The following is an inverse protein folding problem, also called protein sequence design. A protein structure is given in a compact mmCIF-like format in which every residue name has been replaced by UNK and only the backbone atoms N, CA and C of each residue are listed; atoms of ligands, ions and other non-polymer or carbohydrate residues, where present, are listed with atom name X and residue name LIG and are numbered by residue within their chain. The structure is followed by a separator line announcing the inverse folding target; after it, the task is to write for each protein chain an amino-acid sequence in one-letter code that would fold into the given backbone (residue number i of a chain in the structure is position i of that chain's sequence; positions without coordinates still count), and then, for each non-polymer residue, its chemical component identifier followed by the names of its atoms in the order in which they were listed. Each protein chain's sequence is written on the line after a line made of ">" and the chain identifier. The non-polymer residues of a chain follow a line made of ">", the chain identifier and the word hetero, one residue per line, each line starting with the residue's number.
data_IF_300874959780
#
_entry.id   IF_300874959780
#
_cell.length_a   1.000
_cell.length_b   1.000
_cell.length_c   1.000
_cell.angle_alpha   90.00
_cell.angle_beta   90.00
_cell.angle_gamma   90.00
#
_symmetry.space_group_name_H-M   'P 1'
#
loop_
_entity.id
_entity.type
_entity.pdbx_description
1 polymer ?
#
# COMPACT_ATOMS: atom_id res chain seq x y z
N UNK A 1 -9.67 5.40 31.91
CA UNK A 1 -8.82 5.11 30.64
C UNK A 1 -7.59 6.01 30.76
N UNK A 2 -6.69 5.70 30.37
CA UNK A 2 -5.34 6.66 29.85
C UNK A 2 -5.52 7.07 28.94
N UNK A 3 -5.41 7.92 28.90
CA UNK A 3 -5.29 9.57 28.14
C UNK A 3 -4.80 9.05 26.49
N UNK A 4 -3.31 8.79 27.41
CA UNK A 4 -1.91 8.62 26.46
C UNK A 4 -1.08 7.40 27.52
N UNK A 5 -0.79 7.00 26.89
CA UNK A 5 0.54 5.59 26.93
C UNK A 5 1.68 5.87 25.90
N UNK A 6 3.08 5.67 26.55
CA UNK A 6 4.09 5.64 25.99
C UNK A 6 4.32 4.22 26.39
N UNK A 7 5.21 3.44 25.70
CA UNK A 7 5.92 1.96 26.29
C UNK A 7 7.06 2.07 25.45
N UNK A 8 8.44 2.13 26.03
CA UNK A 8 9.67 1.95 25.55
C UNK A 8 10.21 0.78 26.21
N UNK A 9 10.77 -0.27 25.06
CA UNK A 9 11.45 -1.68 25.52
C UNK A 9 12.35 -1.94 24.64
N UNK A 10 14.06 -2.19 25.50
CA UNK A 10 15.02 -2.61 24.75
C UNK A 10 14.40 -4.05 23.52
N UNK A 11 13.31 -4.74 24.21
CA UNK A 11 13.03 -5.80 23.16
C UNK A 11 12.10 -6.07 22.32
N UNK A 12 11.25 -6.97 22.10
CA UNK A 12 9.84 -6.95 21.64
C UNK A 12 8.59 -6.26 22.13
N UNK A 13 7.49 -5.96 21.74
CA UNK A 13 6.41 -6.06 22.63
C UNK A 13 4.87 -6.17 22.16
N UNK A 14 4.26 -7.51 22.96
CA UNK A 14 3.41 -7.87 22.64
C UNK A 14 1.99 -7.47 23.54
N UNK A 15 0.93 -6.52 22.81
CA UNK A 15 0.21 -6.18 23.54
C UNK A 15 -1.58 -6.02 23.23
N UNK A 16 -2.38 -6.48 23.98
CA UNK A 16 -3.80 -6.36 23.56
C UNK A 16 -4.47 -5.20 24.63
N UNK A 17 -5.10 -4.37 24.20
CA UNK A 17 -5.15 -2.97 24.75
C UNK A 17 -6.55 -2.13 23.86
N UNK A 18 -7.55 -1.64 24.94
CA UNK A 18 -7.76 -0.59 24.44
C UNK A 18 -7.35 1.13 24.93
N UNK A 19 -7.24 1.88 23.87
CA UNK A 19 -6.11 3.31 24.51
C UNK A 19 -6.82 4.12 23.47
N UNK A 20 -6.93 5.26 24.12
CA UNK A 20 -6.75 6.48 23.16
C UNK A 20 -5.66 6.74 22.32
N UNK A 21 -5.05 7.40 23.02
CA UNK A 21 -3.54 7.17 22.42
C UNK A 21 -2.49 6.49 22.54
N UNK A 22 -1.47 6.34 22.12
CA UNK A 22 -0.17 5.44 22.28
C UNK A 22 0.93 5.50 21.24
N UNK A 23 2.14 5.52 22.01
CA UNK A 23 3.50 5.62 21.22
C UNK A 23 4.22 4.44 21.97
N UNK A 24 4.64 3.28 21.06
CA UNK A 24 5.20 3.07 20.91
C UNK A 24 7.03 2.84 20.38
N UNK A 25 7.50 2.58 21.31
CA UNK A 25 9.33 2.48 20.99
C UNK A 25 9.86 1.36 21.65
N UNK A 26 10.31 0.06 20.18
CA UNK A 26 11.19 -0.51 20.51
C UNK A 26 12.39 -1.04 19.60
N UNK A 27 13.70 -1.63 20.19
CA UNK A 27 14.53 -2.28 19.32
C UNK A 27 13.85 -3.55 18.92
N UNK A 28 12.89 -4.50 19.49
CA UNK A 28 12.26 -5.73 18.71
C UNK A 28 11.31 -5.89 18.33
N UNK A 29 10.15 -6.34 17.18
CA UNK A 29 9.06 -6.63 16.84
C UNK A 29 7.98 -6.15 17.83
N UNK A 30 6.89 -5.57 17.01
CA UNK A 30 5.65 -5.57 18.04
C UNK A 30 4.37 -5.85 17.55
N UNK A 31 3.90 -6.94 18.16
CA UNK A 31 2.83 -8.00 17.71
C UNK A 31 1.61 -7.18 18.30
N UNK A 32 0.56 -6.88 17.96
CA UNK A 32 -0.45 -6.27 18.66
C UNK A 32 -2.08 -6.41 18.28
N UNK A 33 -3.07 -6.51 19.34
CA UNK A 33 -4.23 -6.75 18.80
C UNK A 33 -4.94 -5.49 19.30
N UNK A 34 -5.28 -4.36 18.99
CA UNK A 34 -5.83 -3.36 19.66
C UNK A 34 -7.14 -2.62 19.10
N UNK A 35 -8.04 -1.99 20.02
CA UNK A 35 -8.59 -0.39 19.55
C UNK A 35 -8.53 0.75 20.00
N UNK A 36 -7.79 1.93 19.06
CA UNK A 36 -7.03 2.98 19.45
C UNK A 36 -7.86 4.47 18.60
N UNK A 37 -7.47 5.51 19.37
CA UNK A 37 -7.58 6.75 18.23
C UNK A 37 -6.48 7.17 17.45
N UNK A 38 -5.48 7.04 17.93
CA UNK A 38 -3.94 7.78 17.58
C UNK A 38 -2.89 6.47 17.79
N UNK A 39 -2.08 6.06 16.52
CA UNK A 39 -1.17 5.47 17.11
C UNK A 39 -0.09 5.82 16.77
N UNK A 40 1.24 6.02 17.19
CA UNK A 40 2.64 6.77 16.83
C UNK A 40 3.65 5.18 17.07
N UNK A 41 4.13 4.42 16.39
CA UNK A 41 5.20 3.01 16.39
C UNK A 41 6.33 3.71 15.40
N UNK A 42 7.74 3.81 16.03
CA UNK A 42 9.12 3.35 15.83
C UNK A 42 9.60 2.13 16.08
N UNK A 43 10.51 1.18 15.43
CA UNK A 43 11.00 0.36 15.47
C UNK A 43 12.26 0.06 14.24
N UNK A 44 13.44 -0.85 14.60
CA UNK A 44 14.27 -1.42 13.81
C UNK A 44 13.68 -2.75 12.83
N UNK A 45 13.16 -3.20 13.60
CA UNK A 45 12.66 -4.73 12.75
C UNK A 45 11.11 -4.50 12.40
N UNK A 46 10.35 -5.92 12.05
CA UNK A 46 8.96 -5.91 12.22
C UNK A 46 7.92 -4.95 13.02
N UNK A 47 6.64 -4.68 12.15
CA UNK A 47 5.47 -4.29 12.59
C UNK A 47 4.67 -5.64 12.45
N UNK A 48 3.52 -6.44 13.20
CA UNK A 48 2.80 -7.42 13.29
C UNK A 48 1.47 -6.67 13.77
N UNK A 49 0.37 -6.38 13.05
CA UNK A 49 -0.68 -5.52 13.79
C UNK A 49 -1.80 -6.29 13.42
N UNK A 50 -3.10 -6.27 14.40
CA UNK A 50 -4.69 -6.73 13.93
C UNK A 50 -5.42 -5.61 14.54
N UNK A 51 -5.78 -4.32 13.75
CA UNK A 51 -6.21 -3.12 14.63
C UNK A 51 -7.47 -2.51 14.46
N UNK A 52 -8.14 -1.60 14.94
CA UNK A 52 -8.93 -0.76 14.48
C UNK A 52 -8.26 0.95 15.14
N UNK A 53 -8.00 1.52 13.91
CA UNK A 53 -7.47 3.07 14.54
C UNK A 53 -7.82 4.00 13.47
N UNK A 54 -8.08 5.01 14.42
CA UNK A 54 -8.20 6.14 13.74
C UNK A 54 -7.01 6.97 12.52
N UNK A 55 -6.36 6.80 13.34
CA UNK A 55 -5.05 7.83 12.88
C UNK A 55 -3.53 6.91 13.34
N UNK A 56 -2.59 6.67 12.47
CA UNK A 56 -1.38 5.71 12.83
C UNK A 56 -0.28 5.85 11.58
N UNK A 57 0.48 6.14 12.65
CA UNK A 57 2.06 6.37 11.68
C UNK A 57 2.76 5.11 12.36
N UNK A 58 2.84 4.54 11.19
CA UNK A 58 4.44 3.89 11.43
C UNK A 58 5.99 4.04 10.51
N UNK A 59 6.53 3.82 11.70
CA UNK A 59 8.39 3.71 10.89
C UNK A 59 9.01 2.79 11.25
N UNK A 60 9.52 1.71 10.64
CA UNK A 60 9.99 0.66 10.66
C UNK A 60 11.16 0.18 9.99
N UNK A 61 12.45 0.17 10.25
CA UNK A 61 13.31 -0.27 9.19
C UNK A 61 13.23 -1.48 8.88
N UNK A 62 12.11 -2.63 9.36
CA UNK A 62 12.27 -3.65 8.37
C UNK A 62 10.83 -3.78 8.16
N UNK A 63 10.01 -5.17 7.99
CA UNK A 63 8.48 -5.02 7.17
C UNK A 63 7.33 -4.62 8.57
N UNK A 64 6.63 -4.56 7.55
CA UNK A 64 5.03 -4.35 8.08
C UNK A 64 4.30 -4.83 7.55
N UNK A 65 3.41 -6.23 8.86
CA UNK A 65 2.37 -7.11 8.08
C UNK A 65 1.01 -6.37 9.16
N UNK A 66 0.44 -6.04 8.07
CA UNK A 66 -0.95 -5.01 8.82
C UNK A 66 -2.26 -6.51 8.37
N UNK A 67 -3.19 -6.58 9.73
CA UNK A 67 -5.01 -6.31 9.04
C UNK A 67 -5.82 -5.19 10.01
N UNK A 68 -6.04 -4.46 9.33
CA UNK A 68 -6.40 -3.33 10.01
C UNK A 68 -7.73 -2.80 9.27
N UNK A 69 -8.59 -1.70 10.52
CA UNK A 69 -9.79 -1.05 9.37
C UNK A 69 -8.76 0.84 10.41
N UNK A 70 -8.59 1.03 9.32
CA UNK A 70 -7.91 2.53 9.59
C UNK A 70 -8.44 3.54 8.86
N UNK A 71 -9.30 5.15 9.52
CA UNK A 71 -9.31 6.41 8.67
C UNK A 71 -8.16 7.05 8.20
N UNK A 72 -7.19 7.10 8.55
CA UNK A 72 -5.91 7.81 7.95
C UNK A 72 -4.10 7.10 8.90
N UNK A 73 -3.58 6.64 7.29
CA UNK A 73 -2.26 5.90 7.59
C UNK A 73 -1.25 6.64 7.15
N UNK A 74 -0.21 6.57 7.59
CA UNK A 74 1.01 6.54 7.00
C UNK A 74 2.46 5.46 7.61
N UNK A 75 2.64 5.27 6.54
CA UNK A 75 3.67 4.10 6.27
C UNK A 75 5.09 4.70 6.10
N UNK A 76 6.04 4.68 6.91
CA UNK A 76 7.72 4.96 6.60
C UNK A 76 8.21 3.66 6.69
N UNK A 77 8.61 2.80 5.75
CA UNK A 77 9.58 1.20 6.10
C UNK A 77 10.63 1.08 4.88
N UNK A 78 11.44 0.53 5.50
CA UNK A 78 12.95 0.47 4.92
C UNK A 78 12.28 -0.93 4.02
N UNK A 79 11.88 -1.94 5.07
CA UNK A 79 11.74 -3.19 4.42
C UNK A 79 10.00 -3.54 3.75
N UNK A 80 9.45 -4.59 3.85
CA UNK A 80 8.08 -5.32 3.67
C UNK A 80 6.86 -4.20 4.07
N UNK A 81 5.59 -4.43 3.58
CA UNK A 81 4.57 -3.59 3.81
C UNK A 81 3.99 -4.68 2.98
N UNK A 82 2.75 -5.55 4.00
CA UNK A 82 1.89 -6.52 3.33
C UNK A 82 0.50 -6.34 4.33
N UNK A 83 -0.46 -6.51 3.82
CA UNK A 83 -1.05 -5.64 4.39
C UNK A 83 -2.66 -6.08 3.46
N UNK A 84 -3.60 -6.27 4.91
CA UNK A 84 -5.14 -6.32 4.43
C UNK A 84 -6.10 -5.48 4.94
N UNK A 85 -6.30 -4.54 4.45
CA UNK A 85 -7.15 -3.65 5.23
C UNK A 85 -8.44 -2.46 4.23
N UNK A 86 -9.23 -1.80 5.25
CA UNK A 86 -9.77 -0.80 4.29
C UNK A 86 -9.54 0.47 5.34
N UNK A 87 -9.29 1.33 4.40
CA UNK A 87 -8.08 2.48 4.49
C UNK A 87 -9.34 3.71 3.97
N UNK A 88 -9.32 4.54 4.39
CA UNK A 88 -9.77 6.03 3.93
C UNK A 88 -8.81 6.99 3.05
N UNK A 89 -7.32 7.01 3.94
CA UNK A 89 -6.14 7.94 3.49
C UNK A 89 -5.10 7.39 4.22
N UNK A 90 -4.46 6.96 2.77
CA UNK A 90 -3.41 6.05 3.36
C UNK A 90 -1.68 6.36 2.60
N UNK A 91 -0.83 7.11 3.12
CA UNK A 91 0.72 7.92 2.22
C UNK A 91 1.59 6.28 2.40
N UNK A 92 2.17 5.91 1.71
CA UNK A 92 3.00 5.13 1.71
C UNK A 92 4.49 5.44 1.16
N UNK A 93 5.13 5.71 2.03
CA UNK A 93 6.54 5.61 1.65
C UNK A 93 7.90 4.52 2.39
N UNK A 94 8.61 3.86 0.84
CA UNK A 94 8.77 2.89 0.97
C UNK A 94 10.47 2.79 -0.11
N UNK A 95 10.48 1.44 0.37
CA UNK A 95 12.36 1.24 -0.44
C UNK A 95 12.35 0.26 -1.07
N UNK A 96 11.56 -0.90 -1.10
CA UNK A 96 11.63 -2.25 -1.34
C UNK A 96 10.63 -2.58 -1.93
N UNK A 97 9.70 -2.55 -1.65
CA UNK A 97 8.59 -3.20 -2.74
C UNK A 97 7.21 -2.79 -1.93
N UNK A 98 6.02 -3.47 -2.40
CA UNK A 98 4.91 -3.27 -1.89
C UNK A 98 3.27 -4.09 -2.04
N UNK A 99 3.12 -4.87 -1.40
CA UNK A 99 2.45 -5.86 -1.49
C UNK A 99 0.95 -5.50 -0.66
N UNK A 100 -0.25 -5.21 -1.32
CA UNK A 100 -1.51 -5.21 -0.97
C UNK A 100 -2.52 -5.46 -1.06
N UNK A 101 -3.33 -6.13 -0.69
CA UNK A 101 -5.38 -6.54 -0.84
C UNK A 101 -5.80 -5.62 -0.07
N UNK A 102 -6.76 -4.46 -0.46
CA UNK A 102 -7.09 -3.44 0.48
C UNK A 102 -8.09 -2.32 -0.68
N UNK A 103 -9.09 -2.17 0.38
CA UNK A 103 -10.37 -1.30 -0.26
C UNK A 103 -9.77 0.39 0.38
N UNK A 104 -9.63 1.04 -0.26
CA UNK A 104 -8.94 2.61 -0.25
C UNK A 104 -9.33 3.67 -1.03
N UNK A 105 -10.17 5.10 -0.34
CA UNK A 105 -10.76 5.79 -1.15
C UNK A 105 -9.30 6.56 -1.23
N UNK A 106 -8.58 7.19 -0.76
CA UNK A 106 -7.19 8.20 -1.55
C UNK A 106 -6.12 6.80 -0.88
N UNK A 107 -4.46 6.71 -1.80
CA UNK A 107 -3.73 6.87 -1.98
C UNK A 107 -2.40 7.38 -2.46
N UNK A 108 -1.61 7.44 -1.42
CA UNK A 108 -0.17 8.20 -2.67
C UNK A 108 0.69 7.03 -2.08
N UNK A 109 1.44 6.13 -3.06
CA UNK A 109 2.47 5.39 -2.95
C UNK A 109 3.72 6.29 -3.51
N UNK A 110 4.50 6.29 -3.00
CA UNK A 110 6.45 6.68 -2.98
C UNK A 110 6.82 5.68 -2.71
N UNK A 111 7.56 4.50 -3.90
CA UNK A 111 8.32 3.48 -3.67
C UNK A 111 9.48 3.50 -4.69
N UNK A 112 10.68 3.13 -3.80
CA UNK A 112 12.04 2.75 -4.88
C UNK A 112 12.26 1.67 -5.67
N UNK A 113 11.28 0.91 -5.08
CA UNK A 113 11.03 -1.03 -5.67
C UNK A 113 9.92 -1.04 -6.36
N UNK A 114 9.08 -2.46 -6.25
CA UNK A 114 7.56 -2.19 -7.66
C UNK A 114 6.75 -2.12 -6.40
N UNK A 115 5.52 -2.19 -7.34
CA UNK A 115 4.38 -1.93 -6.35
C UNK A 115 3.19 -3.20 -6.95
N UNK A 116 2.96 -4.34 -6.50
CA UNK A 116 1.87 -5.66 -6.60
C UNK A 116 0.99 -4.98 -5.57
N UNK A 117 -0.36 -5.00 -6.19
CA UNK A 117 -1.75 -4.33 -5.53
C UNK A 117 -3.21 -5.37 -6.02
N UNK A 118 -3.82 -5.88 -5.21
CA UNK A 118 -5.37 -6.16 -5.39
C UNK A 118 -5.90 -5.31 -4.71
N UNK A 119 -6.31 -4.22 -5.24
CA UNK A 119 -7.35 -3.40 -4.52
C UNK A 119 -8.47 -2.24 -5.53
N UNK A 120 -9.37 -1.58 -4.64
CA UNK A 120 -10.93 -1.06 -4.85
C UNK A 120 -9.86 0.53 -4.44
N UNK A 121 -9.64 1.27 -5.76
CA UNK A 121 -9.21 2.77 -4.97
C UNK A 121 -10.24 3.96 -5.80
N UNK A 122 -10.52 4.74 -4.90
CA UNK A 122 -10.92 5.90 -5.97
C UNK A 122 -10.09 6.55 -6.35
N UNK A 123 -8.90 7.38 -5.50
CA UNK A 123 -7.99 7.93 -5.91
C UNK A 123 -6.80 7.55 -5.66
N UNK A 124 -5.58 7.24 -6.64
CA UNK A 124 -4.37 6.96 -6.30
C UNK A 124 -3.64 7.79 -7.27
N UNK A 125 -1.91 7.80 -6.14
CA UNK A 125 -1.06 8.70 -7.08
C UNK A 125 0.03 7.51 -6.65
N UNK A 126 0.69 7.22 -7.82
CA UNK A 126 2.43 6.58 -7.92
C UNK A 126 3.50 7.61 -8.10
N UNK A 127 4.71 7.05 -7.42
CA UNK A 127 5.65 7.43 -7.78
C UNK A 127 6.57 6.16 -7.58
N UNK A 128 6.94 5.72 -8.50
CA UNK A 128 7.86 4.14 -8.41
C UNK A 128 9.24 3.97 -9.26
N UNK A 129 10.21 3.91 -8.73
CA UNK A 129 11.37 3.79 -9.63
C UNK A 129 11.33 2.32 -10.60
N UNK A 130 10.41 1.38 -9.87
CA UNK A 130 10.21 -0.18 -10.23
C UNK A 130 8.97 -0.45 -11.21
N UNK A 131 8.33 -1.54 -11.50
CA UNK A 131 7.25 -1.88 -12.23
C UNK A 131 6.06 -2.01 -11.33
N UNK A 132 4.91 -1.20 -12.03
CA UNK A 132 3.57 -1.04 -11.00
C UNK A 132 2.54 -2.38 -11.76
N UNK A 133 2.63 -3.64 -10.66
CA UNK A 133 1.39 -4.40 -11.14
C UNK A 133 0.30 -4.51 -10.58
N UNK A 134 -1.12 -4.50 -10.90
CA UNK A 134 -2.30 -3.66 -10.17
C UNK A 134 -3.26 -5.09 -11.27
N UNK A 135 -4.06 -5.20 -10.01
CA UNK A 135 -5.38 -6.09 -10.18
C UNK A 135 -6.76 -5.47 -9.66
N UNK A 136 -6.77 -4.21 -10.37
CA UNK A 136 -7.43 -3.45 -9.46
C UNK A 136 -8.80 -2.22 -10.19
N UNK A 137 -9.77 -2.30 -9.39
CA UNK A 137 -10.95 -0.60 -10.11
C UNK A 137 -10.40 0.35 -9.44
N UNK A 138 -10.23 1.23 -10.48
CA UNK A 138 -10.12 2.73 -10.04
C UNK A 138 -10.99 4.05 -10.69
N UNK A 139 -10.92 4.66 -9.72
CA UNK A 139 -11.98 6.18 -10.41
C UNK A 139 -10.70 7.02 -11.08
N UNK A 140 -9.47 6.83 -10.38
CA UNK A 140 -8.64 8.14 -10.66
C UNK A 140 -7.02 7.67 -10.46
N UNK A 141 -6.60 7.86 -11.49
CA UNK A 141 -5.26 7.22 -11.74
C UNK A 141 -4.47 8.67 -11.75
N UNK A 142 -3.15 8.45 -11.09
CA UNK A 142 -2.14 9.09 -11.93
C UNK A 142 -0.55 8.77 -11.54
N UNK A 143 0.06 8.95 -12.40
CA UNK A 143 1.42 7.94 -12.13
C UNK A 143 2.94 9.31 -12.55
N UNK A 144 3.55 9.78 -11.56
CA UNK A 144 4.26 10.66 -11.67
C UNK A 144 5.84 9.83 -12.78
N UNK A 145 5.81 8.62 -11.65
CA UNK A 145 6.85 7.83 -12.05
C UNK A 145 7.14 6.60 -11.86
N UNK A 146 7.22 5.64 -13.18
CA UNK A 146 7.22 4.24 -13.04
C UNK A 146 6.99 3.72 -14.54
N UNK A 147 7.01 2.01 -14.71
CA UNK A 147 6.09 1.47 -15.58
C UNK A 147 4.79 0.51 -15.68
N UNK A 148 4.00 0.69 -16.04
CA UNK A 148 2.60 0.19 -15.35
C UNK A 148 1.96 -0.91 -16.31
N UNK A 149 2.14 -2.22 -15.80
CA UNK A 149 1.63 -3.44 -16.36
C UNK A 149 0.77 -4.14 -15.91
N UNK A 150 -0.41 -3.72 -17.24
CA UNK A 150 -1.75 -3.43 -16.68
C UNK A 150 -2.55 -5.29 -17.38
N UNK A 151 -3.15 -6.22 -15.85
CA UNK A 151 -3.30 -7.28 -16.23
C UNK A 151 -5.34 -7.49 -15.99
N UNK A 152 -5.79 -6.50 -15.63
CA UNK A 152 -7.47 -6.70 -15.54
C UNK A 152 -7.59 -5.04 -14.61
N UNK A 153 -7.69 -3.65 -15.48
CA UNK A 153 -8.00 -2.65 -14.66
C UNK A 153 -8.91 -2.14 -15.12
N UNK A 154 -9.93 -1.59 -14.36
CA UNK A 154 -11.12 -0.30 -14.91
C UNK A 154 -10.72 0.80 -14.40
N UNK A 155 -10.53 1.60 -15.52
CA UNK A 155 -10.10 3.26 -14.78
C UNK A 155 -10.87 4.08 -15.55
N UNK A 156 -11.64 4.85 -14.40
CA UNK A 156 -12.18 6.65 -14.79
C UNK A 156 -11.15 7.38 -15.89
N UNK A 157 -11.58 8.24 -15.93
CA UNK A 157 -10.68 9.39 -16.50
C UNK A 157 -9.88 9.68 -15.76
N UNK A 158 -8.17 9.66 -16.21
CA UNK A 158 -6.75 9.81 -15.75
C UNK A 158 -6.00 10.21 -16.55
N UNK A 159 -5.40 11.18 -16.09
CA UNK A 159 -4.05 12.15 -16.88
C UNK A 159 -2.96 11.34 -16.84
N UNK A 160 -2.53 10.27 -17.77
CA UNK A 160 -1.08 9.61 -17.96
C UNK A 160 0.08 10.29 -18.37
N UNK A 161 0.74 11.12 -18.00
CA UNK A 161 1.79 11.85 -18.16
C UNK A 161 3.18 10.29 -18.95
N UNK A 162 2.91 10.24 -19.65
CA UNK A 162 3.71 9.31 -20.58
C UNK A 162 5.24 9.74 -20.50
N UNK A 163 6.09 9.25 -19.65
CA UNK A 163 7.49 8.33 -20.11
C UNK A 163 7.39 7.42 -20.76
N UNK A 164 8.62 7.77 -22.20
CA UNK A 164 8.63 6.86 -23.58
C UNK A 164 8.98 5.11 -23.26
N UNK A 165 7.98 4.82 -24.18
CA UNK A 165 8.78 3.37 -24.53
C UNK A 165 7.66 2.30 -24.83
N UNK A 166 7.71 2.12 -26.06
CA UNK A 166 6.50 1.10 -26.73
C UNK A 166 6.97 -0.21 -27.02
N UNK A 167 5.80 -1.26 -26.37
CA UNK A 167 5.91 -2.83 -26.58
C UNK A 167 4.38 -2.91 -26.88
N UNK A 168 4.19 -3.26 -28.86
CA UNK A 168 3.15 -3.74 -28.88
C UNK A 168 3.36 -4.90 -28.59
N UNK A 169 1.68 -5.15 -28.36
CA UNK A 169 1.34 -6.97 -28.18
C UNK A 169 1.03 -7.27 -29.68
N UNK A 170 2.20 -8.17 -30.11
CA UNK A 170 2.11 -8.88 -31.52
C UNK A 170 0.88 -9.98 -30.63
N UNK A 171 -0.53 -9.62 -31.36
CA UNK A 171 -1.45 -11.05 -31.50
C UNK A 171 -1.62 -11.16 -32.97
N UNK A 172 -1.62 -11.93 -33.60
CA UNK A 172 -2.49 -12.27 -34.47
C UNK A 172 -3.69 -11.96 -35.47
N UNK A 173 -3.61 -11.60 -36.29
CA UNK A 173 -3.99 -11.03 -37.31
C UNK A 173 -4.16 -12.21 -38.13
N UNK A 174 -4.22 -13.43 -38.58
CA UNK A 174 -4.25 -14.47 -39.34
C UNK A 174 -5.82 -14.77 -40.52
N UNK A 175 -5.51 -14.00 -41.13
CA UNK A 175 -5.95 -14.23 -42.25
C UNK A 175 -7.91 -14.84 -42.54
N UNK A 176 -8.67 -13.87 -43.34
CA UNK A 176 -9.47 -13.60 -44.48
C UNK A 176 -9.90 -13.23 -45.16
N UNK A 177 -9.08 -13.55 -46.67
CA UNK A 177 -9.21 -12.47 -47.34
C UNK A 177 -9.51 -14.17 -48.63
N UNK A 178 -9.82 -14.57 -49.40
CA UNK A 178 -10.21 -15.06 -50.19
C UNK A 178 -11.72 -15.43 -50.68
N UNK A 179 -11.84 -14.45 -51.09
CA UNK A 179 -13.44 -15.21 -51.86
C UNK A 179 -13.53 -13.84 -53.25
N UNK A 180 -12.53 -13.58 -54.24
CA UNK A 180 -12.80 -13.28 -55.47
C UNK A 180 -11.89 -13.74 -56.60
N UNK A 181 -12.48 -15.29 -57.53
CA UNK A 181 -12.36 -15.40 -58.88
C UNK A 181 -12.21 -16.84 -59.29
N UNK A 182 -13.45 -17.48 -60.00
CA UNK A 182 -14.10 -18.08 -60.26
C UNK A 182 -15.07 -17.99 -61.30
#
# INVERSE_FOLDING_TARGET
>A
MKERVTVQRSWGIGEIAMKKRVTYSAAGGIDEIAMKERVTVQRSWGIGEIAMKKRVTYSAAGGIDEIAMQERVTYSAAGGIDEIAMKERVTVQRSWGIDEIAMKKRVTYSAAGGIDEIAMQERVTYSADGGIGQIAMKEWVTVQRGWVSRRNSHEGAGYVQRGWGNRRNSHEEAGYDAARMG
#
